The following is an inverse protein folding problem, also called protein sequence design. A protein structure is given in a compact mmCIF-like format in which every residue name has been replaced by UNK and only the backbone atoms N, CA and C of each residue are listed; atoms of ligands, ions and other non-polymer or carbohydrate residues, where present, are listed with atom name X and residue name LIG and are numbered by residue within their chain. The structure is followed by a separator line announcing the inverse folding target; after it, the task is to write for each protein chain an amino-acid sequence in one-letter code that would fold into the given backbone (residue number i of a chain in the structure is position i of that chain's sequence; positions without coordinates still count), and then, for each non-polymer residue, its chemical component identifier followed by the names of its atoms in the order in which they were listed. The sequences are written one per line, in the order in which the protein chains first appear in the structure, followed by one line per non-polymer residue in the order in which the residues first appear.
data_IF_244180473383
#
_entry.id   IF_244180473383
#
_cell.length_a   1.000
_cell.length_b   1.000
_cell.length_c   1.000
_cell.angle_alpha   90.00
_cell.angle_beta   90.00
_cell.angle_gamma   90.00
#
_symmetry.space_group_name_H-M   'P 1'
#
loop_
_entity.id
_entity.type
_entity.pdbx_description
1 polymer ?
#
# COMPACT_ATOMS: atom_id res chain seq x y z
N UNK A 1 66.02 15.35 -33.94
CA UNK A 1 64.55 14.96 -34.50
C UNK A 1 63.90 14.23 -33.22
N UNK A 2 62.92 14.67 -31.97
CA UNK A 2 62.81 13.85 -31.34
C UNK A 2 60.44 13.88 -30.93
N UNK A 3 60.54 12.35 -31.75
CA UNK A 3 59.32 12.02 -31.76
C UNK A 3 58.57 11.78 -30.40
N UNK A 4 57.92 12.81 -29.83
CA UNK A 4 57.19 12.34 -28.75
C UNK A 4 55.94 11.50 -28.78
N UNK A 5 56.03 10.21 -28.08
CA UNK A 5 54.48 9.19 -28.51
C UNK A 5 53.38 9.66 -27.43
N UNK A 6 52.07 10.27 -27.96
CA UNK A 6 51.45 10.70 -26.49
C UNK A 6 50.65 9.15 -26.57
N UNK A 7 50.91 8.54 -25.38
CA UNK A 7 49.86 7.12 -24.75
C UNK A 7 48.47 7.96 -25.00
N UNK A 8 47.39 7.37 -25.15
CA UNK A 8 46.05 8.16 -25.08
C UNK A 8 45.51 7.01 -23.38
N UNK A 9 45.49 7.36 -22.38
CA UNK A 9 44.26 6.47 -21.51
C UNK A 9 43.42 6.39 -21.87
N UNK A 10 42.40 5.55 -22.32
CA UNK A 10 41.22 5.34 -22.14
C UNK A 10 40.77 4.81 -20.79
N UNK A 11 40.07 5.61 -20.18
CA UNK A 11 39.34 5.10 -18.68
C UNK A 11 37.94 4.88 -19.17
N UNK A 12 37.98 3.24 -19.09
CA UNK A 12 36.95 2.63 -18.66
C UNK A 12 36.16 3.04 -17.79
N UNK A 13 34.79 3.66 -17.50
CA UNK A 13 34.08 4.19 -16.60
C UNK A 13 32.88 2.66 -16.12
N UNK A 14 33.28 2.04 -15.19
CA UNK A 14 32.22 0.53 -15.29
C UNK A 14 31.11 1.33 -14.37
N UNK A 15 29.82 1.53 -14.96
CA UNK A 15 28.37 2.09 -14.25
C UNK A 15 28.25 0.79 -13.71
N UNK A 16 28.13 0.21 -12.22
CA UNK A 16 27.93 -0.59 -11.30
C UNK A 16 26.33 -0.27 -11.15
N UNK A 17 25.37 -0.51 -12.39
CA UNK A 17 23.84 -0.59 -12.46
C UNK A 17 23.80 -1.34 -10.61
N UNK A 18 22.99 -0.91 -10.00
CA UNK A 18 22.78 -1.41 -8.66
C UNK A 18 21.41 -1.79 -8.99
N UNK A 19 21.89 -3.11 -9.50
CA UNK A 19 20.01 -4.17 -9.27
C UNK A 19 19.33 -3.93 -7.93
N UNK A 20 18.35 -2.96 -7.97
CA UNK A 20 17.13 -3.22 -6.75
C UNK A 20 16.40 -4.62 -6.75
N UNK A 21 17.36 -5.40 -5.84
CA UNK A 21 17.21 -6.57 -5.39
C UNK A 21 16.12 -6.29 -4.09
N UNK A 22 14.66 -6.52 -4.41
CA UNK A 22 13.54 -6.50 -3.33
C UNK A 22 14.55 -7.21 -1.81
N UNK A 23 14.46 -6.69 -0.91
CA UNK A 23 14.78 -7.25 0.10
C UNK A 23 13.57 -7.37 1.15
N UNK A 24 13.61 -8.31 2.33
CA UNK A 24 12.93 -8.83 2.84
C UNK A 24 13.16 -7.55 4.17
N UNK A 25 11.21 -7.16 4.68
CA UNK A 25 11.53 -5.88 5.09
C UNK A 25 11.77 -6.35 6.57
N UNK A 26 12.65 -5.70 7.84
CA UNK A 26 13.03 -5.74 8.79
C UNK A 26 12.26 -6.05 9.86
N UNK A 27 12.35 -6.62 11.04
CA UNK A 27 11.14 -6.77 12.36
C UNK A 27 10.33 -5.58 12.29
N UNK A 28 11.23 -4.23 12.76
CA UNK A 28 10.42 -3.52 13.22
C UNK A 28 9.55 -2.68 12.07
N UNK A 29 10.47 -2.74 10.57
CA UNK A 29 9.41 -1.86 9.74
C UNK A 29 8.43 -3.06 9.49
N UNK A 30 8.18 -4.19 9.13
CA UNK A 30 7.50 -4.93 8.97
C UNK A 30 5.65 -4.90 10.04
N UNK A 31 6.48 -4.50 11.33
CA UNK A 31 5.93 -4.25 12.57
C UNK A 31 4.96 -2.71 11.86
N UNK A 32 5.59 -2.14 11.59
CA UNK A 32 5.51 -0.41 11.14
C UNK A 32 4.11 -0.64 10.01
N UNK A 33 4.84 -1.12 8.83
CA UNK A 33 3.61 -1.68 7.90
C UNK A 33 2.80 -2.06 8.13
N UNK A 34 2.24 -3.45 8.68
CA UNK A 34 1.24 -4.05 9.44
C UNK A 34 0.44 -3.42 10.07
N UNK A 35 1.12 -2.06 11.13
CA UNK A 35 0.27 -1.28 11.71
C UNK A 35 -0.20 -0.27 11.35
N UNK A 36 0.20 0.33 10.06
CA UNK A 36 -0.31 1.34 9.23
C UNK A 36 -0.94 0.68 8.00
N UNK A 37 -0.95 -0.37 7.45
CA UNK A 37 -2.38 -1.10 6.97
C UNK A 37 -3.33 -1.18 7.40
N UNK A 38 -3.26 -2.08 8.54
CA UNK A 38 -4.65 -2.04 9.80
C UNK A 38 -4.99 -0.69 9.80
N UNK A 39 -3.96 0.19 10.56
CA UNK A 39 -5.07 1.64 10.78
C UNK A 39 -5.86 2.11 9.58
N UNK A 40 -5.29 1.41 7.99
CA UNK A 40 -5.94 2.39 6.82
C UNK A 40 -6.65 1.82 6.88
N UNK A 41 -7.43 0.18 6.63
CA UNK A 41 -8.42 -0.10 6.83
C UNK A 41 -9.44 0.10 8.00
N UNK A 42 -9.07 -0.06 8.98
CA UNK A 42 -9.86 0.69 10.18
C UNK A 42 -10.20 1.84 10.31
N UNK A 43 -9.65 2.61 9.78
CA UNK A 43 -10.07 4.12 9.42
C UNK A 43 -11.08 4.20 8.67
N UNK A 44 -11.12 3.73 7.39
CA UNK A 44 -12.39 3.58 6.45
C UNK A 44 -13.28 3.12 7.09
N UNK A 45 -13.56 1.77 7.73
CA UNK A 45 -14.84 1.77 8.48
C UNK A 45 -15.36 2.53 9.57
N UNK A 46 -14.52 3.29 10.40
CA UNK A 46 -14.83 4.34 11.46
C UNK A 46 -14.99 5.40 10.84
N UNK A 47 -14.82 6.10 9.61
CA UNK A 47 -15.32 7.08 9.31
C UNK A 47 -14.46 7.86 9.86
N UNK A 48 -12.83 7.46 9.88
CA UNK A 48 -11.82 8.36 10.98
C UNK A 48 -10.84 8.96 9.35
N UNK A 49 -11.62 10.02 8.82
CA UNK A 49 -11.30 11.10 7.87
C UNK A 49 -10.22 11.68 8.45
N UNK A 50 -9.64 12.15 9.35
CA UNK A 50 -8.87 13.22 9.67
C UNK A 50 -7.01 12.07 9.85
N UNK A 51 -7.39 10.45 10.18
CA UNK A 51 -6.17 9.60 10.13
C UNK A 51 -6.16 8.87 8.70
N UNK A 52 -6.95 8.86 7.83
CA UNK A 52 -7.31 8.86 6.50
C UNK A 52 -6.76 9.65 5.84
N UNK A 53 -6.76 11.12 5.55
CA UNK A 53 -6.41 11.59 4.88
C UNK A 53 -4.85 11.83 4.92
N UNK A 54 -3.96 11.61 6.44
CA UNK A 54 -2.79 11.31 6.62
C UNK A 54 -2.09 10.15 6.14
N UNK A 55 -2.43 9.25 5.87
CA UNK A 55 -2.36 7.57 5.79
C UNK A 55 -2.48 7.51 4.23
N UNK A 56 -3.21 8.01 3.47
CA UNK A 56 -3.66 8.28 1.97
C UNK A 56 -4.07 9.11 1.50
N UNK A 57 -2.29 9.68 0.78
CA UNK A 57 -2.18 10.78 -0.15
C UNK A 57 -3.35 11.03 -1.10
N UNK A 58 -3.39 12.50 -1.50
CA UNK A 58 -4.44 13.18 -2.93
C UNK A 58 -4.42 12.05 -4.07
N UNK A 59 -2.95 12.10 -4.27
CA UNK A 59 -2.58 10.80 -5.24
C UNK A 59 -3.17 9.88 -5.53
N UNK A 60 -3.30 9.35 -4.52
CA UNK A 60 -3.85 7.49 -4.08
C UNK A 60 -4.23 7.23 -5.44
N UNK A 61 -4.53 5.89 -5.98
CA UNK A 61 -5.05 5.19 -7.15
C UNK A 61 -5.51 3.93 -6.30
N UNK A 62 -7.01 3.88 -6.14
CA UNK A 62 -7.48 2.27 -5.67
C UNK A 62 -8.33 1.48 -6.79
N UNK A 63 -7.93 -0.03 -6.98
CA UNK A 63 -9.26 -0.62 -7.45
C UNK A 63 -9.47 -1.52 -7.01
N UNK A 64 -11.01 -1.79 -7.01
CA UNK A 64 -11.66 -2.41 -5.97
C UNK A 64 -12.56 -3.74 -6.82
N UNK A 65 -12.40 -4.44 -6.01
CA UNK A 65 -13.10 -5.88 -7.14
C UNK A 65 -14.89 -5.51 -7.24
N UNK A 66 -15.33 -5.54 -8.86
CA UNK A 66 -16.66 -5.15 -8.72
C UNK A 66 -16.62 -4.11 -9.06
N UNK A 67 -15.97 -3.06 -9.32
CA UNK A 67 -16.01 -1.84 -9.34
C UNK A 67 -15.75 -1.70 -10.61
N UNK A 68 -16.12 -0.51 -11.53
CA UNK A 68 -15.65 -0.87 -12.85
C UNK A 68 -14.72 0.92 -12.75
N UNK A 69 -15.09 1.70 -12.16
CA UNK A 69 -13.83 3.08 -11.97
C UNK A 69 -13.13 3.45 -10.80
N UNK A 70 -11.78 3.56 -11.11
CA UNK A 70 -10.73 3.65 -10.00
C UNK A 70 -11.37 5.10 -9.17
N UNK A 71 -10.68 4.53 -8.27
CA UNK A 71 -11.12 5.53 -7.27
C UNK A 71 -9.80 6.39 -6.86
N UNK A 72 -9.84 7.41 -6.37
CA UNK A 72 -8.91 8.86 -5.37
C UNK A 72 -9.01 8.79 -4.11
N UNK A 73 -7.86 9.40 -3.50
CA UNK A 73 -8.80 10.08 -1.57
C UNK A 73 -10.07 10.01 -1.97
N UNK A 74 -10.26 11.61 -2.80
CA UNK A 74 -11.54 12.29 -2.25
C UNK A 74 -12.63 10.75 -2.61
N UNK A 75 -12.72 10.06 -3.49
CA UNK A 75 -13.98 8.87 -3.22
C UNK A 75 -13.69 7.92 -2.34
N UNK A 76 -12.28 7.49 -1.95
CA UNK A 76 -11.66 6.63 -0.56
C UNK A 76 -12.62 7.57 0.70
N UNK A 77 -12.47 8.59 0.40
CA UNK A 77 -13.18 9.33 1.98
C UNK A 77 -14.63 9.56 1.54
N UNK A 78 -15.47 9.47 0.53
CA UNK A 78 -16.26 9.57 0.41
C UNK A 78 -17.39 8.25 0.59
N UNK A 79 -16.29 7.51 0.21
CA UNK A 79 -17.33 6.06 0.31
C UNK A 79 -17.17 5.54 2.02
N UNK A 80 -16.07 6.07 2.79
CA UNK A 80 -16.12 5.77 4.41
C UNK A 80 -17.53 6.07 4.92
N UNK A 81 -17.61 7.29 4.69
CA UNK A 81 -18.81 7.79 5.06
C UNK A 81 -19.89 7.55 4.64
N UNK A 82 -20.25 6.98 3.28
CA UNK A 82 -21.22 6.51 2.44
C UNK A 82 -21.89 5.11 3.79
N UNK A 83 -20.58 4.62 3.80
CA UNK A 83 -20.50 3.29 4.34
C UNK A 83 -21.13 3.60 5.90
N UNK A 84 -20.76 4.64 6.86
CA UNK A 84 -21.41 4.88 8.19
C UNK A 84 -22.67 5.15 8.06
N UNK A 85 -23.04 6.06 7.15
CA UNK A 85 -24.57 6.85 6.79
C UNK A 85 -25.60 5.48 6.40
N UNK A 86 -24.51 4.79 6.04
CA UNK A 86 -25.72 3.47 5.32
C UNK A 86 -25.96 2.36 7.05
N UNK A 87 -25.15 2.98 7.73
CA UNK A 87 -25.63 1.85 9.21
C UNK A 87 -24.57 1.03 9.21
N UNK A 88 -23.42 0.56 8.72
CA UNK A 88 -22.12 0.09 7.86
C UNK A 88 -21.34 0.38 9.70
N UNK A 89 -20.76 -1.27 9.84
CA UNK A 89 -19.99 -1.76 11.14
C UNK A 89 -19.15 -2.49 10.60
N UNK A 90 -18.02 -2.63 10.99
CA UNK A 90 -17.37 -3.51 10.93
C UNK A 90 -17.01 -4.25 12.53
N UNK A 91 -17.36 -5.32 12.05
CA UNK A 91 -17.65 -6.50 13.09
C UNK A 91 -15.86 -7.22 13.19
N UNK A 92 -15.64 -7.87 11.90
CA UNK A 92 -13.95 -7.97 12.15
C UNK A 92 -13.29 -7.67 10.73
N UNK A 93 -11.89 -7.49 11.40
CA UNK A 93 -10.93 -7.95 10.10
C UNK A 93 -9.78 -8.46 10.62
N UNK A 94 -8.97 -9.32 9.96
CA UNK A 94 -8.28 -10.58 9.97
C UNK A 94 -7.39 -10.00 8.43
N UNK A 95 -6.22 -10.23 8.72
CA UNK A 95 -4.99 -10.98 7.60
C UNK A 95 -4.54 -11.69 7.74
N UNK A 96 -4.94 -12.99 7.38
CA UNK A 96 -4.31 -14.27 7.74
C UNK A 96 -3.02 -14.72 7.45
N UNK A 97 -2.72 -14.13 6.16
CA UNK A 97 -1.67 -13.98 5.34
C UNK A 97 -1.08 -13.03 5.07
N UNK A 98 0.03 -12.36 4.64
CA UNK A 98 0.95 -11.15 4.53
C UNK A 98 2.50 -11.31 4.21
N UNK A 99 2.70 -10.79 2.95
CA UNK A 99 4.00 -11.08 2.24
C UNK A 99 4.90 -9.62 2.09
N UNK A 100 5.55 -9.38 2.35
CA UNK A 100 5.91 -7.97 2.37
C UNK A 100 7.56 -7.67 1.54
N UNK A 101 7.40 -7.36 0.44
CA UNK A 101 8.83 -6.34 -0.40
C UNK A 101 8.69 -5.46 -0.09
N UNK A 102 10.34 -5.02 -0.31
CA UNK A 102 10.95 -3.86 0.06
C UNK A 102 11.94 -3.06 -0.99
N UNK A 103 11.74 -1.84 -1.61
CA UNK A 103 12.32 -1.30 -2.37
C UNK A 103 12.44 -0.22 -2.01
N UNK A 104 13.75 0.08 -1.64
CA UNK A 104 14.35 1.21 -0.95
C UNK A 104 13.07 1.96 -0.18
N UNK A 105 12.58 2.93 -0.86
CA UNK A 105 11.54 3.78 0.24
C UNK A 105 10.07 3.25 -0.23
N UNK A 106 9.79 2.22 -0.82
CA UNK A 106 8.96 1.71 -0.92
C UNK A 106 8.33 -0.01 -0.63
N UNK A 107 7.36 -0.08 -0.16
CA UNK A 107 6.94 -1.60 0.66
C UNK A 107 5.48 -1.93 -0.40
N UNK A 108 5.97 -3.21 -0.78
CA UNK A 108 4.52 -3.64 -1.15
C UNK A 108 4.30 -4.97 -0.28
N UNK A 109 3.01 -5.16 -0.03
CA UNK A 109 2.34 -6.18 0.57
C UNK A 109 1.09 -6.11 0.18
N UNK A 110 1.35 -7.82 0.08
CA UNK A 110 0.06 -8.96 -0.70
C UNK A 110 -0.27 -9.39 0.59
N UNK A 111 -1.64 -9.44 0.52
CA UNK A 111 -2.30 -10.13 2.08
C UNK A 111 -3.36 -10.80 1.05
N UNK A 112 -3.90 -11.70 2.35
CA UNK A 112 -5.23 -12.44 2.28
C UNK A 112 -5.95 -11.51 3.30
N UNK A 113 -6.97 -11.63 2.92
CA UNK A 113 -8.36 -10.52 4.44
C UNK A 113 -9.44 -11.25 4.24
N UNK A 114 -9.86 -11.13 5.14
CA UNK A 114 -11.38 -11.38 5.63
C UNK A 114 -11.96 -10.06 6.64
N UNK A 115 -13.31 -9.93 6.20
CA UNK A 115 -13.72 -8.86 6.52
C UNK A 115 -15.11 -9.24 6.73
N UNK A 116 -15.49 -9.08 8.00
CA UNK A 116 -16.81 -9.58 8.55
C UNK A 116 -17.75 -7.69 8.63
N UNK A 117 -19.09 -7.38 8.04
CA UNK A 117 -19.76 -5.90 8.36
C UNK A 117 -20.80 -6.69 8.72
N UNK A 118 -21.36 -5.62 9.51
CA UNK A 118 -23.20 -5.52 9.90
C UNK A 118 -23.65 -4.36 9.01
N UNK A 119 -24.67 -4.22 8.53
CA UNK A 119 -25.33 -3.39 7.56
C UNK A 119 -27.16 -3.81 8.15
N UNK A 120 -27.77 -2.82 8.76
CA UNK A 120 -28.54 -2.68 9.15
C UNK A 120 -29.20 -4.30 9.69
N UNK A 121 -28.34 -4.46 10.57
CA UNK A 121 -28.97 -6.03 11.52
C UNK A 121 -28.61 -7.18 10.70
N UNK A 122 -27.86 -7.14 9.61
CA UNK A 122 -27.37 -8.27 8.29
C UNK A 122 -25.62 -8.31 8.30
N UNK A 123 -25.26 -9.13 8.72
CA UNK A 123 -23.55 -9.52 8.63
C UNK A 123 -23.63 -10.33 7.33
N UNK A 124 -22.29 -9.78 6.97
CA UNK A 124 -21.62 -10.10 5.41
C UNK A 124 -20.69 -10.71 5.72
N UNK A 125 -20.14 -11.50 5.44
CA UNK A 125 -18.29 -12.35 5.03
C UNK A 125 -17.83 -12.08 3.93
N UNK A 126 -16.85 -11.24 3.83
CA UNK A 126 -16.18 -10.92 2.35
C UNK A 126 -14.32 -11.69 2.76
N UNK A 127 -13.80 -12.48 1.88
CA UNK A 127 -12.56 -12.99 1.88
C UNK A 127 -12.06 -12.24 0.39
N UNK A 128 -10.55 -12.25 0.28
CA UNK A 128 -9.87 -12.15 -1.28
C UNK A 128 -8.46 -11.54 -0.51
N UNK A 129 -7.91 -11.29 -1.49
CA UNK A 129 -6.64 -10.51 -1.80
C UNK A 129 -6.19 -8.53 -1.70
N UNK A 130 -5.43 -8.75 -1.24
CA UNK A 130 -5.37 -7.07 -1.30
C UNK A 130 -3.42 -7.04 -1.95
N UNK A 131 -3.08 -6.36 -2.91
CA UNK A 131 -1.79 -5.85 -2.78
C UNK A 131 -1.80 -4.40 -2.75
N UNK A 132 -1.29 -3.98 -1.69
CA UNK A 132 -1.06 -2.24 -1.12
C UNK A 132 0.30 -1.89 -1.44
N UNK A 133 0.39 -0.62 -1.95
CA UNK A 133 1.97 0.09 -1.91
C UNK A 133 1.71 0.89 -0.82
N UNK A 134 3.29 1.14 -0.03
CA UNK A 134 3.44 2.13 0.99
C UNK A 134 4.66 2.67 0.50
N UNK A 135 4.86 4.20 0.47
CA UNK A 135 5.54 4.74 0.91
C UNK A 135 6.13 5.50 1.58
N UNK A 136 7.52 5.58 2.15
CA UNK A 136 8.01 5.66 3.27
C UNK A 136 8.75 7.49 2.97
N UNK A 137 8.10 8.18 3.34
CA UNK A 137 8.36 9.81 3.43
C UNK A 137 8.50 10.43 4.85
N UNK A 138 9.71 11.05 5.11
CA UNK A 138 10.06 11.51 6.26
C UNK A 138 10.05 11.51 7.68
N UNK A 139 9.77 9.53 7.05
CA UNK A 139 9.78 8.67 8.55
C UNK A 139 8.04 7.93 8.42
N UNK A 140 7.48 8.89 7.96
CA UNK A 140 6.12 7.84 7.80
C UNK A 140 5.53 7.43 6.37
N UNK A 141 4.84 6.10 7.21
CA UNK A 141 4.62 5.65 5.99
C UNK A 141 3.17 5.62 5.45
N UNK A 142 2.54 5.87 4.29
CA UNK A 142 1.82 6.34 3.31
C UNK A 142 1.29 5.03 2.71
N UNK A 143 -0.01 5.38 2.04
CA UNK A 143 -0.78 4.12 1.33
C UNK A 143 -0.74 4.98 0.01
N UNK A 144 -0.49 5.04 -1.09
CA UNK A 144 -0.84 5.58 -2.16
C UNK A 144 -1.56 4.87 -3.28
N UNK A 145 -1.52 3.54 -3.19
CA UNK A 145 -2.58 2.50 -4.03
C UNK A 145 -2.58 0.99 -3.24
N UNK A 146 -4.24 0.99 -3.70
CA UNK A 146 -3.80 -0.37 -3.93
C UNK A 146 -4.89 -1.28 -4.81
N UNK A 147 -4.95 -2.80 -4.66
CA UNK A 147 -5.72 -3.50 -5.68
C UNK A 147 -6.21 -4.48 -4.64
N UNK A 148 -7.56 -4.92 -4.15
CA UNK A 148 -8.23 -5.32 -3.92
C UNK A 148 -9.01 -6.54 -4.91
N UNK A 149 -8.98 -7.86 -4.67
CA UNK A 149 -10.16 -8.88 -5.47
C UNK A 149 -10.80 -9.74 -4.09
N UNK A 150 -12.42 -10.43 -4.62
CA UNK A 150 -12.65 -10.65 -4.11
C UNK A 150 -12.73 -12.30 -4.08
N UNK A 151 -12.48 -13.33 -3.29
CA UNK A 151 -12.98 -14.14 -3.70
C UNK A 151 -14.10 -15.19 -3.44
N UNK A 152 -14.52 -15.88 -4.96
CA UNK A 152 -15.91 -16.28 -5.41
C UNK A 152 -16.20 -17.62 -4.42
#
# INVERSE_FOLDING_TARGET
MHRRLFTLAVSIAILAGSSATGLAASADERSQLLTVREAVWRSWFANDVSTLRKLVPPGTIVISSGEPLWKHQAEVLQSAVQFQKDGGKLVRLEFPRTEIQRFGDVAILYSAYTVETEMKGKHSVSSGRATEVFVLHDGQWTNPGWHTDTEK
#
